data_IF_918246439899
#
_entry.id   IF_918246439899
#
_cell.length_a   1.000
_cell.length_b   1.000
_cell.length_c   1.000
_cell.angle_alpha   90.00
_cell.angle_beta   90.00
_cell.angle_gamma   90.00
#
_symmetry.space_group_name_H-M   'P 1'
#
loop_
_entity.id
_entity.type
_entity.pdbx_description
1 polymer ?
#
# COMPACT_ATOMS: atom_id res chain seq x y z
N UNK A 1 19.00 -10.48 -19.25
CA UNK A 1 18.32 -11.43 -18.06
C UNK A 1 18.28 -10.64 -16.81
N UNK A 2 17.01 -10.10 -16.67
CA UNK A 2 16.08 -9.61 -15.53
C UNK A 2 17.00 -9.26 -14.02
N UNK A 3 17.24 -10.95 -14.07
CA UNK A 3 17.27 -11.15 -12.59
C UNK A 3 18.60 -10.82 -12.28
N UNK A 4 19.89 -10.85 -12.95
CA UNK A 4 21.08 -10.15 -12.53
C UNK A 4 21.29 -9.02 -11.92
N UNK A 5 19.97 -7.94 -12.32
CA UNK A 5 19.51 -6.81 -11.21
C UNK A 5 18.66 -6.83 -10.28
N UNK A 6 18.18 -7.68 -9.81
CA UNK A 6 16.95 -7.76 -9.09
C UNK A 6 18.15 -7.61 -7.71
N UNK A 7 18.17 -6.08 -7.53
CA UNK A 7 17.79 -6.29 -5.88
C UNK A 7 16.76 -6.60 -4.74
N UNK A 8 17.86 -6.62 -3.48
CA UNK A 8 17.00 -7.42 -2.38
C UNK A 8 15.44 -7.03 -2.31
N UNK A 9 15.47 -5.68 -2.37
CA UNK A 9 13.75 -5.10 -2.04
C UNK A 9 12.86 -5.76 -3.15
N UNK A 10 13.60 -5.50 -4.28
CA UNK A 10 12.32 -5.84 -5.79
C UNK A 10 12.29 -7.83 -5.42
N UNK A 11 13.47 -8.31 -4.78
CA UNK A 11 13.01 -9.73 -4.21
C UNK A 11 11.83 -10.14 -3.30
N UNK A 12 11.74 -9.35 -2.48
CA UNK A 12 10.63 -9.63 -1.55
C UNK A 12 9.36 -8.65 -2.27
N UNK A 13 9.51 -7.95 -3.22
CA UNK A 13 7.76 -7.30 -3.88
C UNK A 13 7.91 -8.10 -4.80
N UNK A 14 8.17 -9.26 -5.29
CA UNK A 14 8.02 -10.23 -6.16
C UNK A 14 7.31 -11.31 -5.53
N UNK A 15 8.14 -11.68 -4.40
CA UNK A 15 7.81 -12.73 -3.47
C UNK A 15 6.43 -12.48 -2.44
N UNK A 16 6.16 -11.36 -2.08
CA UNK A 16 5.04 -10.56 -1.48
C UNK A 16 3.88 -10.85 -2.50
N UNK A 17 3.51 -10.72 -3.67
CA UNK A 17 3.18 -10.27 -4.85
C UNK A 17 2.41 -11.94 -4.89
N UNK A 18 3.81 -12.82 -5.23
CA UNK A 18 3.49 -14.37 -5.82
C UNK A 18 2.44 -14.79 -4.10
N UNK A 19 3.02 -14.85 -2.90
CA UNK A 19 2.26 -15.06 -1.75
C UNK A 19 0.66 -14.62 -1.28
N UNK A 20 0.35 -13.28 -1.68
CA UNK A 20 -0.83 -12.31 -1.28
C UNK A 20 -1.75 -13.11 -2.33
N UNK A 21 -1.02 -13.44 -3.59
CA UNK A 21 -2.02 -14.30 -4.36
C UNK A 21 -2.81 -15.56 -4.85
N UNK A 22 -1.78 -16.16 -3.52
CA UNK A 22 -2.35 -17.67 -3.86
C UNK A 22 -1.13 -18.52 -4.88
N UNK A 23 -0.44 -18.20 -5.36
CA UNK A 23 0.30 -18.93 -6.45
C UNK A 23 1.94 -19.89 -5.39
N UNK A 24 1.64 -20.97 -5.82
CA UNK A 24 2.29 -21.77 -5.37
C UNK A 24 3.85 -21.80 -5.16
N UNK A 25 4.49 -21.55 -4.38
CA UNK A 25 5.85 -20.79 -4.32
C UNK A 25 6.84 -22.32 -5.24
N UNK A 26 6.88 -23.15 -4.61
CA UNK A 26 7.66 -24.39 -5.83
C UNK A 26 7.37 -24.18 -7.55
N UNK A 27 5.77 -23.73 -7.67
CA UNK A 27 5.89 -24.26 -9.19
C UNK A 27 6.00 -22.81 -10.10
N UNK A 28 6.13 -21.14 -9.23
CA UNK A 28 7.19 -19.98 -9.34
C UNK A 28 8.91 -19.99 -9.32
N UNK A 29 8.95 -20.67 -8.38
CA UNK A 29 10.22 -21.04 -8.53
C UNK A 29 11.00 -22.44 -9.76
N UNK A 30 9.84 -23.23 -10.24
CA UNK A 30 10.19 -23.93 -11.26
C UNK A 30 10.12 -22.84 -12.78
N UNK A 31 9.25 -22.11 -12.80
CA UNK A 31 9.02 -21.09 -13.61
C UNK A 31 10.55 -20.15 -13.89
N UNK A 32 10.69 -19.99 -13.07
CA UNK A 32 11.58 -18.92 -12.76
C UNK A 32 13.23 -19.94 -13.25
N UNK A 33 13.48 -20.65 -12.98
CA UNK A 33 14.24 -21.71 -13.40
C UNK A 33 14.08 -21.84 -14.46
N UNK A 34 13.17 -22.11 -15.65
CA UNK A 34 12.65 -22.68 -16.69
C UNK A 34 12.93 -21.18 -17.91
N UNK A 35 12.50 -20.05 -17.39
CA UNK A 35 12.72 -18.87 -17.97
C UNK A 35 14.47 -18.25 -17.74
N UNK A 36 14.80 -19.06 -17.04
CA UNK A 36 16.22 -18.80 -16.74
C UNK A 36 16.45 -17.62 -16.36
N UNK A 37 15.50 -17.27 -15.66
CA UNK A 37 15.29 -16.25 -14.47
C UNK A 37 15.99 -15.78 -13.34
N UNK A 38 16.56 -17.13 -12.89
CA UNK A 38 17.77 -16.97 -11.54
C UNK A 38 18.71 -18.00 -11.07
N UNK A 39 19.30 -18.09 -12.12
CA UNK A 39 20.79 -18.57 -12.50
C UNK A 39 21.73 -18.40 -11.00
N UNK A 40 21.58 -17.60 -10.01
CA UNK A 40 22.39 -17.21 -8.98
C UNK A 40 21.76 -18.00 -7.79
N UNK A 41 22.11 -19.07 -7.39
CA UNK A 41 22.43 -19.73 -6.22
C UNK A 41 21.34 -19.11 -4.38
N UNK A 42 22.16 -17.71 -4.58
CA UNK A 42 22.18 -16.97 -3.45
C UNK A 42 20.58 -16.15 -3.60
N UNK A 43 20.09 -16.08 -5.25
CA UNK A 43 18.71 -15.25 -5.08
C UNK A 43 17.48 -16.63 -5.22
N UNK A 44 17.78 -17.57 -5.74
CA UNK A 44 16.74 -19.04 -5.35
C UNK A 44 16.79 -19.19 -3.71
N UNK A 45 18.02 -19.70 -2.90
CA UNK A 45 17.83 -19.31 -1.64
C UNK A 45 17.12 -18.19 -0.73
N UNK A 46 17.45 -17.09 -1.11
CA UNK A 46 16.80 -15.68 -0.68
C UNK A 46 15.13 -15.86 -0.86
N UNK A 47 14.48 -16.33 -2.59
CA UNK A 47 13.41 -16.88 -2.53
C UNK A 47 12.86 -17.67 -1.44
N UNK A 48 13.04 -18.63 -1.69
CA UNK A 48 12.98 -19.86 -0.58
C UNK A 48 13.06 -19.58 0.72
N UNK A 49 13.68 -18.65 1.14
CA UNK A 49 13.72 -17.68 2.77
C UNK A 49 12.41 -17.10 2.65
N UNK A 50 12.31 -16.28 1.94
CA UNK A 50 10.86 -15.37 2.04
C UNK A 50 9.61 -15.86 1.84
N UNK A 51 9.45 -17.20 1.08
CA UNK A 51 8.13 -17.80 1.29
C UNK A 51 8.09 -18.60 2.96
N UNK A 52 8.99 -19.03 3.10
CA UNK A 52 9.24 -19.53 4.24
C UNK A 52 8.85 -18.86 6.03
N UNK A 53 9.06 -17.43 5.60
CA UNK A 53 9.49 -16.21 6.36
C UNK A 53 7.32 -15.88 6.65
N UNK A 54 6.69 -15.35 5.21
CA UNK A 54 5.80 -15.50 4.96
C UNK A 54 4.84 -16.42 5.65
N UNK A 55 5.00 -17.45 5.26
CA UNK A 55 4.31 -18.48 5.88
C UNK A 55 4.20 -18.74 7.26
N UNK A 56 5.03 -18.12 7.67
CA UNK A 56 5.87 -18.07 9.04
C UNK A 56 4.55 -16.76 9.73
N UNK A 57 4.26 -15.65 9.44
CA UNK A 57 3.58 -14.58 9.43
C UNK A 57 4.99 -13.42 9.78
N UNK A 58 5.47 -13.72 9.25
CA UNK A 58 6.47 -12.72 9.57
C UNK A 58 6.48 -11.69 8.12
N UNK A 59 6.70 -10.78 8.41
CA UNK A 59 6.47 -9.38 6.96
C UNK A 59 4.65 -9.00 7.64
N UNK A 60 4.20 -9.81 7.90
CA UNK A 60 2.64 -9.41 7.99
C UNK A 60 1.94 -8.28 7.35
N UNK A 61 2.43 -7.40 8.05
CA UNK A 61 2.07 -5.43 8.30
C UNK A 61 2.68 -4.85 7.86
N UNK A 62 4.31 -5.66 7.38
CA UNK A 62 5.42 -4.72 6.23
C UNK A 62 5.85 -4.71 5.76
N UNK A 63 4.67 -5.56 4.33
CA UNK A 63 5.12 -5.53 3.06
C UNK A 63 3.08 -5.89 2.52
N UNK A 64 3.10 -4.86 1.19
CA UNK A 64 2.00 -5.39 0.90
C UNK A 64 1.81 -5.27 -0.64
N UNK A 65 0.89 -6.19 -1.49
CA UNK A 65 0.97 -6.38 -2.63
C UNK A 65 -0.39 -6.76 -3.23
N UNK A 66 -1.06 -5.97 -4.55
CA UNK A 66 -1.88 -6.22 -5.29
C UNK A 66 -2.73 -7.52 -5.33
N UNK A 67 -3.62 -7.98 -4.90
CA UNK A 67 -4.17 -8.78 -4.58
C UNK A 67 -5.26 -8.72 -5.87
N UNK A 68 -5.27 -9.54 -6.74
CA UNK A 68 -5.93 -9.79 -8.09
C UNK A 68 -7.13 -10.20 -7.97
N UNK A 69 -7.58 -10.90 -7.39
CA UNK A 69 -9.08 -11.56 -6.77
C UNK A 69 -9.80 -10.60 -6.47
N UNK A 70 -9.34 -9.69 -5.49
CA UNK A 70 -10.01 -8.87 -4.60
C UNK A 70 -10.07 -7.44 -5.32
N UNK A 71 -8.66 -7.03 -6.47
CA UNK A 71 -9.02 -6.15 -6.92
C UNK A 71 -8.32 -4.71 -5.87
N UNK A 72 -7.60 -5.15 -4.83
CA UNK A 72 -7.04 -4.19 -4.06
C UNK A 72 -5.87 -4.62 -3.53
N UNK A 73 -4.69 -3.42 -2.85
CA UNK A 73 -3.50 -3.86 -2.22
C UNK A 73 -3.83 -4.46 -0.25
N UNK A 74 -3.05 -5.57 -0.38
CA UNK A 74 -3.65 -5.93 0.56
C UNK A 74 -2.12 -6.67 1.35
N UNK A 75 -2.15 -6.61 2.68
CA UNK A 75 -0.68 -6.81 3.43
C UNK A 75 -0.93 -8.25 3.59
N UNK A 76 0.21 -9.07 3.59
CA UNK A 76 0.32 -10.70 3.66
C UNK A 76 -0.31 -11.33 5.00
N UNK A 77 -1.03 -10.56 5.77
CA UNK A 77 -1.98 -11.22 6.12
C UNK A 77 -3.67 -11.09 6.02
N UNK A 78 -3.51 -10.90 4.71
CA UNK A 78 -4.92 -10.28 3.78
C UNK A 78 -5.61 -9.58 4.35
N UNK A 79 -5.21 -8.44 5.56
CA UNK A 79 -5.74 -7.53 5.82
C UNK A 79 -5.64 -6.30 4.57
N UNK A 80 -6.25 -5.30 4.16
CA UNK A 80 -6.34 -4.02 3.44
C UNK A 80 -5.49 -3.09 3.77
N UNK A 81 -4.21 -2.84 2.60
CA UNK A 81 -3.43 -2.03 2.56
C UNK A 81 -4.12 -0.36 2.10
N UNK A 82 -4.29 0.27 3.16
CA UNK A 82 -5.27 1.70 1.93
C UNK A 82 -3.68 2.46 2.80
N UNK A 83 -3.78 3.63 1.50
CA UNK A 83 -2.21 4.10 1.07
C UNK A 83 -2.63 5.41 2.37
N UNK A 84 -2.39 5.25 3.57
CA UNK A 84 -2.10 6.50 4.31
C UNK A 84 -1.64 7.99 3.26
N UNK A 85 -2.39 8.70 2.94
CA UNK A 85 -2.06 9.59 1.87
C UNK A 85 -1.46 10.66 3.07
N UNK A 86 0.03 10.57 3.40
CA UNK A 86 0.83 12.07 4.36
C UNK A 86 0.69 12.88 4.15
N UNK A 87 0.74 13.18 2.66
CA UNK A 87 0.51 14.50 1.96
C UNK A 87 -0.30 15.07 1.60
N UNK A 88 -1.51 14.51 2.48
CA UNK A 88 -3.27 15.43 2.69
C UNK A 88 -3.18 16.32 4.09
N UNK A 89 -2.14 15.19 4.91
CA UNK A 89 -2.09 16.19 6.44
C UNK A 89 -1.38 17.69 6.49
N UNK A 90 -0.79 17.69 5.68
CA UNK A 90 -0.06 19.31 5.57
C UNK A 90 -0.88 20.19 4.62
N UNK A 91 -1.86 20.36 4.27
CA UNK A 91 -3.04 20.93 3.60
C UNK A 91 -3.85 20.96 4.20
N UNK A 92 -4.27 20.04 5.56
CA UNK A 92 -5.75 20.33 5.98
C UNK A 92 -4.97 21.27 7.09
N UNK A 93 -4.03 20.94 8.11
CA UNK A 93 -3.21 22.06 9.13
C UNK A 93 -2.90 23.35 8.43
N UNK A 94 -2.79 23.67 7.44
CA UNK A 94 -2.51 24.80 6.80
C UNK A 94 -3.84 25.56 6.69
N UNK A 95 -4.75 25.20 6.25
CA UNK A 95 -6.20 25.51 6.33
C UNK A 95 -6.98 25.75 7.41
N UNK A 96 -6.75 24.98 8.70
CA UNK A 96 -6.96 25.30 9.76
C UNK A 96 -6.42 27.06 10.69
N UNK A 97 -5.32 26.70 10.59
CA UNK A 97 -4.75 28.04 10.38
C UNK A 97 -4.69 29.08 9.67
N UNK A 98 -4.95 29.23 8.54
CA UNK A 98 -5.86 30.24 7.71
C UNK A 98 -7.42 30.87 7.94
N UNK A 99 -7.80 29.72 8.94
CA UNK A 99 -9.48 30.20 9.05
C UNK A 99 -9.71 30.96 10.26
N UNK A 100 -8.52 30.97 10.88
CA UNK A 100 -8.76 31.82 12.26
C UNK A 100 -8.61 32.77 12.47
N UNK A 101 -8.33 34.23 11.19
CA UNK A 101 -7.86 34.82 11.13
C UNK A 101 -8.79 36.41 9.94
N UNK A 102 -9.91 35.91 10.52
CA UNK A 102 -10.69 37.45 9.90
C UNK A 102 -12.09 37.66 11.42
N UNK A 103 -11.88 39.03 11.50
CA UNK A 103 -12.93 39.77 12.60
C UNK A 103 -14.18 39.62 11.82
N UNK A 104 -15.35 38.79 12.21
CA UNK A 104 -16.61 38.98 11.41
C UNK A 104 -17.13 40.68 12.06
N UNK A 105 -17.05 41.10 10.91
CA UNK A 105 -17.51 43.02 11.23
C UNK A 105 -19.36 42.50 10.74
N UNK A 106 -19.77 42.61 11.96
CA UNK A 106 -21.74 42.90 12.25
C UNK A 106 -21.86 43.89 11.47
N UNK A 107 -23.20 43.48 10.56
CA UNK A 107 -23.96 44.33 9.74
C UNK A 107 -25.51 43.83 10.34
N UNK A 108 -26.16 44.92 10.71
CA UNK A 108 -27.57 44.80 11.10
C UNK A 108 -28.13 45.62 10.07
N UNK A 109 -28.87 44.41 9.78
CA UNK A 109 -30.08 44.66 8.28
C UNK A 109 -31.45 44.30 9.12
N UNK A 110 -32.04 45.16 9.87
CA UNK A 110 -33.68 44.79 10.24
C UNK A 110 -34.61 44.90 9.32
N UNK A 111 -35.47 44.02 8.50
CA UNK A 111 -36.34 44.29 7.86
C UNK A 111 -38.15 44.05 9.13
N UNK A 112 -38.24 44.92 9.47
CA UNK A 112 -39.58 44.59 10.04
C UNK A 112 -40.93 44.02 8.80
N UNK A 113 -41.32 42.67 8.77
CA UNK A 113 -42.80 43.03 8.34
C UNK A 113 -43.64 41.63 9.11
N UNK A 114 -44.12 42.27 9.88
CA UNK A 114 -45.21 41.14 10.50
C UNK A 114 -46.43 41.01 9.63
N UNK A 115 -46.96 39.90 9.32
CA UNK A 115 -48.68 39.67 8.72
C UNK A 115 -49.23 39.52 10.08
N UNK A 116 -50.64 40.32 10.56
CA UNK A 116 -51.42 39.50 10.64
C UNK A 116 -52.97 40.19 10.48
N UNK A 117 -53.78 39.23 10.43
CA UNK A 117 -55.12 39.35 10.24
C UNK A 117 -55.60 40.52 9.07
#
# INVERSE_FOLDING_TARGET
MWTRHIKHWQRILVAALIFSNGLNPIIFMEWVDLMNLCRDQAARRHFTALFRLFERGEYSRAVYAFDMTNGRYEYLDGSPAYYTNRSQRTTQTKNDEMNTTAPHTTERITDETTPQN
#
